data_IF_705829375525
#
_entry.id   IF_705829375525
#
_cell.length_a   1.000
_cell.length_b   1.000
_cell.length_c   1.000
_cell.angle_alpha   90.00
_cell.angle_beta   90.00
_cell.angle_gamma   90.00
#
_symmetry.space_group_name_H-M   'P 1'
#
loop_
_entity.id
_entity.type
_entity.pdbx_description
1 polymer ?
#
# COMPACT_ATOMS: atom_id res chain seq x y z
N UNK A 1 2.22 20.37 -12.09
CA UNK A 1 3.88 19.20 -11.50
C UNK A 1 3.49 17.94 -11.38
N UNK A 2 4.01 16.78 -11.54
CA UNK A 2 4.19 14.94 -11.47
C UNK A 2 4.13 15.18 -10.04
N UNK A 3 3.37 14.76 -9.21
CA UNK A 3 3.46 14.28 -7.84
C UNK A 3 4.93 13.03 -8.25
N UNK A 4 6.05 13.02 -7.81
CA UNK A 4 7.42 11.64 -7.71
C UNK A 4 6.63 11.11 -7.25
N UNK A 5 5.58 9.53 -7.73
CA UNK A 5 4.85 8.46 -7.09
C UNK A 5 6.37 7.26 -6.13
N UNK A 6 6.21 7.57 -4.35
CA UNK A 6 7.20 7.13 -3.98
C UNK A 6 7.42 5.36 -4.09
N UNK A 7 8.25 4.58 -4.09
CA UNK A 7 8.33 2.96 -4.35
C UNK A 7 7.58 2.93 -2.45
N UNK A 8 7.65 1.83 -2.18
CA UNK A 8 7.00 0.75 -0.96
C UNK A 8 8.98 0.24 -0.74
N UNK A 9 9.42 1.05 0.29
CA UNK A 9 10.28 0.39 1.23
C UNK A 9 9.63 -0.58 2.34
N UNK A 10 11.10 -1.14 2.94
CA UNK A 10 11.08 -1.85 4.09
C UNK A 10 10.24 -0.85 5.07
N UNK A 11 9.02 -1.02 6.00
CA UNK A 11 8.55 0.11 6.87
C UNK A 11 6.75 -0.90 7.16
N UNK A 12 6.09 0.46 7.73
CA UNK A 12 4.94 0.70 7.93
C UNK A 12 3.98 1.85 7.12
N UNK A 13 3.09 1.27 7.04
CA UNK A 13 2.18 1.91 6.34
C UNK A 13 0.84 2.18 6.69
N UNK A 14 0.16 3.44 6.52
CA UNK A 14 -1.70 3.50 7.00
C UNK A 14 -1.56 4.22 5.19
N UNK A 15 -2.61 3.68 4.43
CA UNK A 15 -3.23 4.55 3.10
C UNK A 15 -4.10 5.15 3.15
N UNK A 16 -4.88 5.82 2.64
CA UNK A 16 -6.46 6.45 3.00
C UNK A 16 -6.38 7.51 2.29
N UNK A 17 -8.00 8.08 1.99
CA UNK A 17 -8.32 8.40 0.56
C UNK A 17 -8.99 8.08 -0.17
N UNK A 18 -8.42 7.64 -1.44
CA UNK A 18 -9.10 6.59 -2.66
C UNK A 18 -8.05 6.20 -3.59
N UNK A 19 -8.02 4.90 -3.94
CA UNK A 19 -6.84 4.93 -4.68
C UNK A 19 -7.01 5.21 -5.77
N UNK A 20 -6.10 5.91 -7.02
CA UNK A 20 -6.16 6.40 -8.25
C UNK A 20 -5.51 6.02 -8.81
N UNK A 21 -6.25 5.21 -10.02
CA UNK A 21 -5.61 4.89 -11.28
C UNK A 21 -4.31 5.62 -12.18
N UNK A 22 -3.30 4.90 -12.07
CA UNK A 22 -2.18 5.95 -13.01
C UNK A 22 -2.56 5.48 -14.40
N UNK A 23 -2.61 6.30 -15.30
CA UNK A 23 -2.64 6.51 -16.50
C UNK A 23 -1.89 6.65 -17.16
N UNK A 24 -1.33 5.55 -18.15
CA UNK A 24 -0.08 5.48 -18.56
C UNK A 24 -0.59 5.25 -20.20
N UNK A 25 0.15 5.78 -21.22
CA UNK A 25 0.27 5.57 -22.48
C UNK A 25 0.11 4.48 -22.73
N UNK A 26 -0.36 3.17 -23.60
CA UNK A 26 0.13 1.99 -23.71
C UNK A 26 0.07 0.89 -22.51
N UNK A 27 -0.65 0.86 -21.93
CA UNK A 27 -0.25 0.06 -20.24
C UNK A 27 -1.52 -1.13 -20.04
N UNK A 28 -1.03 -2.32 -20.67
CA UNK A 28 -2.39 -3.65 -20.58
C UNK A 28 -2.85 -3.40 -19.23
N UNK A 29 -1.48 -3.40 -17.86
CA UNK A 29 -1.91 -3.42 -16.89
C UNK A 29 -2.27 -1.73 -15.70
N UNK A 30 -3.51 -1.91 -15.38
CA UNK A 30 -3.55 -0.34 -14.65
C UNK A 30 -2.91 -0.52 -13.15
N UNK A 31 -1.99 0.30 -13.13
CA UNK A 31 -1.29 0.89 -12.14
C UNK A 31 -2.09 1.66 -10.84
N UNK A 32 -1.95 1.64 -9.78
CA UNK A 32 -2.71 2.42 -8.70
C UNK A 32 -1.74 3.15 -7.50
N UNK A 33 -2.26 4.32 -7.30
CA UNK A 33 -1.38 5.00 -6.13
C UNK A 33 -2.13 5.33 -5.16
N UNK A 34 -1.84 5.62 -3.74
CA UNK A 34 -2.56 6.09 -2.61
C UNK A 34 -1.70 7.05 -1.92
N UNK A 35 -2.22 7.70 -1.29
CA UNK A 35 -1.82 8.36 -0.35
C UNK A 35 -1.83 7.84 0.77
N UNK A 36 -0.62 7.92 1.82
CA UNK A 36 -0.46 7.20 2.80
C UNK A 36 0.66 7.97 3.81
N UNK A 37 0.71 7.68 5.21
CA UNK A 37 1.23 7.82 6.18
C UNK A 37 2.57 6.63 6.12
N UNK A 38 3.84 6.92 5.43
CA UNK A 38 4.45 5.87 5.64
C UNK A 38 5.90 5.99 6.79
N UNK A 39 6.27 5.19 7.33
CA UNK A 39 7.21 5.13 8.59
C UNK A 39 8.10 3.65 7.94
N UNK A 40 9.47 4.43 7.65
CA UNK A 40 10.71 3.51 6.63
C UNK A 40 11.08 2.71 7.88
N UNK A 41 11.91 1.83 8.12
CA UNK A 41 12.43 0.94 8.66
C UNK A 41 13.73 1.44 9.00
N UNK A 42 14.28 2.21 7.78
CA UNK A 42 15.84 2.62 7.51
C UNK A 42 16.61 3.63 7.98
N UNK A 43 15.29 4.40 8.70
CA UNK A 43 15.50 5.81 9.16
C UNK A 43 15.49 5.94 10.56
N UNK A 44 16.28 6.11 11.92
CA UNK A 44 16.19 6.50 12.72
C UNK A 44 16.14 7.46 13.09
N UNK A 45 15.11 8.05 13.43
CA UNK A 45 14.72 9.79 13.94
C UNK A 45 13.89 10.25 12.25
N UNK A 46 13.42 9.37 11.55
CA UNK A 46 12.43 10.24 10.65
C UNK A 46 10.98 10.30 10.85
N UNK A 47 10.35 11.48 10.85
CA UNK A 47 9.05 11.88 11.06
C UNK A 47 8.00 11.12 9.92
N UNK A 48 7.42 10.70 10.07
CA UNK A 48 6.51 10.04 9.40
C UNK A 48 5.72 11.02 8.56
N UNK A 49 5.43 10.83 7.12
CA UNK A 49 5.47 11.76 6.24
C UNK A 49 3.91 11.22 5.28
N UNK A 50 3.37 12.03 4.93
CA UNK A 50 2.30 11.71 3.87
C UNK A 50 2.97 12.12 2.83
N UNK A 51 2.94 10.76 1.69
CA UNK A 51 3.57 10.64 0.57
C UNK A 51 2.44 9.76 -0.36
N UNK A 52 2.91 10.06 -2.02
CA UNK A 52 1.57 9.55 -2.58
C UNK A 52 2.37 7.74 -2.91
N UNK A 53 2.09 6.99 -2.66
CA UNK A 53 2.94 5.56 -3.19
C UNK A 53 2.10 4.77 -4.14
N UNK A 54 3.39 4.04 -4.71
CA UNK A 54 2.55 3.38 -5.99
C UNK A 54 1.83 1.68 -5.11
N UNK A 55 0.80 1.79 -4.99
CA UNK A 55 0.55 0.52 -4.28
C UNK A 55 0.04 -1.02 -5.47
N UNK A 56 0.13 -0.82 -6.96
CA UNK A 56 0.47 -1.84 -7.51
C UNK A 56 0.95 -3.31 -7.05
N UNK A 57 2.24 -2.99 -6.81
CA UNK A 57 3.13 -3.67 -6.54
C UNK A 57 2.70 -4.90 -5.17
N UNK A 58 1.48 -4.18 -4.09
CA UNK A 58 1.35 -5.41 -3.52
C UNK A 58 0.26 -6.53 -3.64
N UNK A 59 -0.19 -5.73 -4.38
CA UNK A 59 -1.00 -7.13 -5.05
C UNK A 59 -0.37 -7.82 -7.16
N UNK A 60 0.65 -7.44 -6.95
CA UNK A 60 1.19 -7.96 -8.05
C UNK A 60 1.66 -9.80 -8.30
N UNK A 61 2.02 -10.34 -9.63
CA UNK A 61 2.21 -11.39 -9.19
C UNK A 61 3.45 -12.34 -8.25
N UNK A 62 4.47 -11.13 -8.35
CA UNK A 62 5.68 -11.32 -7.45
C UNK A 62 5.82 -11.14 -6.19
N UNK A 63 4.48 -10.04 -5.86
CA UNK A 63 4.58 -10.15 -4.67
C UNK A 63 3.68 -11.07 -3.75
N UNK A 64 4.06 -11.28 -2.08
CA UNK A 64 3.68 -12.32 -1.21
C UNK A 64 3.25 -11.52 -0.05
N UNK A 65 1.87 -11.99 0.49
CA UNK A 65 1.11 -11.49 1.53
C UNK A 65 1.64 -12.89 2.80
N UNK A 66 1.48 -11.96 3.81
CA UNK A 66 2.11 -13.02 5.10
C UNK A 66 0.88 -13.01 6.24
N UNK A 67 0.07 -14.34 5.89
CA UNK A 67 -1.24 -14.27 6.56
C UNK A 67 -1.37 -15.72 8.05
N UNK A 68 -1.51 -15.55 9.22
CA UNK A 68 -1.11 -17.12 10.02
C UNK A 68 0.30 -17.73 10.01
N UNK A 69 0.93 -16.79 9.46
CA UNK A 69 2.81 -17.35 9.61
C UNK A 69 2.79 -18.27 8.34
N UNK A 70 1.68 -18.09 7.13
CA UNK A 70 2.29 -18.50 6.17
C UNK A 70 1.63 -17.67 4.73
N UNK A 71 3.01 -18.05 3.62
CA UNK A 71 3.22 -17.04 2.62
C UNK A 71 1.95 -17.27 1.79
N UNK A 72 1.45 -16.52 1.10
CA UNK A 72 0.11 -16.40 -0.03
C UNK A 72 0.85 -15.83 -1.20
N UNK A 73 0.45 -15.99 -2.46
CA UNK A 73 0.65 -14.97 -3.43
C UNK A 73 -0.39 -14.30 -3.78
N UNK A 74 -0.13 -12.87 -3.21
CA UNK A 74 -0.80 -11.56 -3.18
C UNK A 74 -1.83 -11.54 -4.05
N UNK A 75 -1.26 -11.54 -5.71
CA UNK A 75 -1.91 -11.56 -6.57
C UNK A 75 -3.39 -12.35 -6.88
N UNK A 76 -3.76 -13.13 -5.65
CA UNK A 76 -4.80 -14.22 -5.35
C UNK A 76 -5.77 -13.04 -4.16
N UNK A 77 -5.61 -12.65 -3.37
CA UNK A 77 -6.20 -11.66 -2.57
C UNK A 77 -7.57 -10.76 -3.53
N UNK A 78 -7.31 -10.81 -4.95
CA UNK A 78 -8.28 -10.27 -4.81
C UNK A 78 -9.25 -11.02 -5.90
N UNK A 79 -10.17 -10.57 -6.15
CA UNK A 79 -11.14 -11.51 -7.11
C UNK A 79 -10.80 -11.32 -8.84
N UNK A 80 -10.16 -11.76 -9.49
CA UNK A 80 -10.05 -12.17 -10.52
C UNK A 80 -12.04 -11.75 -11.37
N UNK A 81 -11.33 -10.80 -12.92
CA UNK A 81 -12.60 -10.50 -14.11
C UNK A 81 -13.18 -12.08 -13.99
N UNK A 82 -14.72 -11.83 -14.43
CA UNK A 82 -14.95 -13.04 -15.31
C UNK A 82 -14.04 -12.61 -17.08
N UNK A 83 -13.98 -12.14 -17.39
CA UNK A 83 -13.29 -11.66 -18.91
C UNK A 83 -12.03 -11.64 -18.75
N UNK A 84 -11.54 -12.06 -18.30
CA UNK A 84 -9.40 -12.39 -18.08
C UNK A 84 -8.98 -11.21 -19.25
N UNK A 85 -9.90 -11.14 -20.87
CA UNK A 85 -9.32 -10.40 -21.87
C UNK A 85 -9.71 -8.83 -21.90
N UNK A 86 -10.44 -7.90 -20.45
CA UNK A 86 -10.87 -6.80 -20.56
C UNK A 86 -9.67 -6.13 -19.51
N UNK A 87 -8.95 -5.02 -19.75
CA UNK A 87 -8.56 -4.13 -18.99
C UNK A 87 -8.76 -3.58 -18.18
N UNK A 88 -10.17 -2.64 -18.34
CA UNK A 88 -11.06 -1.89 -17.46
C UNK A 88 -11.47 -2.78 -16.59
N UNK A 89 -12.06 -4.34 -16.55
CA UNK A 89 -12.31 -5.31 -15.79
C UNK A 89 -11.36 -5.67 -14.44
N UNK A 90 -10.31 -5.78 -15.28
CA UNK A 90 -9.58 -6.11 -14.32
C UNK A 90 -8.80 -4.71 -13.50
N UNK A 91 -8.96 -3.63 -13.83
CA UNK A 91 -8.67 -2.05 -13.44
C UNK A 91 -9.87 -2.09 -12.16
N UNK A 92 -11.11 -2.47 -12.48
CA UNK A 92 -12.44 -2.34 -11.46
C UNK A 92 -11.50 -3.36 -10.43
N UNK A 93 -11.36 -4.51 -10.51
CA UNK A 93 -11.40 -5.75 -9.65
C UNK A 93 -10.23 -5.31 -8.98
N UNK A 94 -9.13 -4.52 -9.27
CA UNK A 94 -7.90 -4.10 -8.46
C UNK A 94 -8.43 -3.06 -7.41
N UNK A 95 -9.00 -1.89 -7.67
CA UNK A 95 -9.50 -0.93 -7.48
C UNK A 95 -10.59 -1.56 -6.30
N UNK A 96 -11.37 -2.26 -6.72
CA UNK A 96 -12.49 -2.57 -5.30
C UNK A 96 -11.47 -3.50 -3.95
N UNK A 97 -10.62 -3.77 -4.52
CA UNK A 97 -9.76 -4.87 -3.75
C UNK A 97 -8.79 -3.72 -2.78
N UNK A 98 -8.21 -2.61 -3.44
CA UNK A 98 -7.49 -1.46 -2.22
C UNK A 98 -8.44 -0.98 -1.87
N UNK A 99 -9.66 -0.40 -2.14
CA UNK A 99 -10.81 0.57 -1.81
C UNK A 99 -11.49 -0.11 -0.27
N UNK A 100 -11.69 -1.46 -0.56
CA UNK A 100 -11.98 -2.29 0.52
C UNK A 100 -11.08 -2.68 1.50
N UNK A 101 -9.77 -3.41 1.24
CA UNK A 101 -8.86 -4.18 2.15
C UNK A 101 -7.81 -3.30 2.46
N UNK A 102 -7.56 -2.36 1.88
CA UNK A 102 -5.99 -1.65 1.77
C UNK A 102 -6.20 -0.16 2.58
N UNK A 103 -7.12 0.57 2.31
CA UNK A 103 -7.59 1.83 2.14
C UNK A 103 -7.82 1.62 3.82
N UNK A 104 -7.84 2.88 4.55
CA UNK A 104 -7.66 2.86 6.18
C UNK A 104 -7.42 1.39 6.68
N UNK A 105 -6.22 0.87 6.48
CA UNK A 105 -5.91 -0.79 6.75
C UNK A 105 -4.28 -0.22 7.21
N UNK A 106 -3.84 -0.34 8.06
CA UNK A 106 -2.37 -0.54 8.56
C UNK A 106 -1.77 -1.47 8.07
N UNK A 107 -0.38 -1.58 7.54
CA UNK A 107 0.10 -2.49 6.80
C UNK A 107 2.11 -2.45 6.83
N UNK A 108 2.51 -3.70 6.95
CA UNK A 108 3.98 -3.78 7.22
C UNK A 108 4.63 -4.05 5.84
N UNK A 109 5.68 -3.98 5.14
CA UNK A 109 6.15 -4.38 4.21
C UNK A 109 7.74 -4.65 5.18
N UNK A 110 7.66 -5.97 5.07
CA UNK A 110 8.66 -6.88 5.61
C UNK A 110 10.30 -7.07 4.46
N UNK A 111 9.60 -7.16 3.92
CA UNK A 111 11.30 -6.83 2.88
C UNK A 111 10.61 -6.89 1.22
N UNK A 112 11.35 -5.72 0.70
CA UNK A 112 11.72 -5.33 -1.05
C UNK A 112 13.09 -6.42 -1.44
N UNK A 113 12.84 -6.76 -2.50
CA UNK A 113 13.66 -7.38 -3.34
C UNK A 113 14.28 -6.72 -4.60
N UNK A 114 15.30 -6.29 -5.42
CA UNK A 114 15.54 -5.44 -6.27
C UNK A 114 14.59 -5.93 -7.88
N UNK A 115 14.18 -6.99 -7.62
CA UNK A 115 13.44 -7.59 -8.46
C UNK A 115 11.78 -6.80 -8.47
N UNK A 116 11.81 -5.78 -7.15
CA UNK A 116 10.17 -5.61 -6.54
C UNK A 116 9.33 -6.30 -6.18
N UNK A 117 9.54 -7.72 -5.91
CA UNK A 117 9.38 -8.28 -4.90
C UNK A 117 8.62 -7.70 -3.67
N UNK A 118 7.46 -7.47 -3.24
CA UNK A 118 7.36 -7.31 -1.82
C UNK A 118 7.20 -8.43 -0.83
N UNK A 119 7.20 -8.61 0.18
CA UNK A 119 6.51 -9.33 1.09
C UNK A 119 6.02 -8.56 2.51
N UNK A 120 4.68 -9.00 2.69
CA UNK A 120 3.98 -7.69 3.45
C UNK A 120 3.03 -8.10 3.69
N UNK A 121 2.40 -8.12 5.32
CA UNK A 121 1.00 -8.04 6.13
C UNK A 121 0.27 -6.80 6.80
N UNK A 122 -0.75 -7.48 6.89
CA UNK A 122 -1.62 -6.48 7.45
C UNK A 122 -0.89 -6.86 9.09
N UNK A 123 -1.05 -5.38 9.59
CA UNK A 123 -0.85 -5.09 11.11
C UNK A 123 -2.02 -3.96 11.63
N UNK A 124 -2.02 -4.60 13.42
CA UNK A 124 -3.01 -4.34 13.74
C UNK A 124 -3.25 -2.32 13.63
N UNK A 125 -3.68 -1.22 13.93
CA UNK A 125 -4.31 0.25 13.81
C UNK A 125 -2.78 0.41 15.23
N UNK A 126 -3.41 -0.19 16.20
CA UNK A 126 -2.46 -0.13 17.47
C UNK A 126 -1.26 0.18 16.98
N UNK A 127 -0.88 -1.47 16.52
CA UNK A 127 1.20 -1.12 15.93
C UNK A 127 1.20 0.65 15.33
N UNK A 128 0.64 0.40 14.33
CA UNK A 128 1.24 1.60 13.60
C UNK A 128 1.05 3.01 14.58
N UNK A 129 -0.02 3.34 15.25
CA UNK A 129 -0.18 3.99 16.42
C UNK A 129 0.99 4.47 17.03
N UNK A 130 1.54 3.19 17.25
CA UNK A 130 2.65 3.74 19.04
C UNK A 130 3.99 3.61 17.73
N UNK A 131 4.12 3.29 16.48
CA UNK A 131 5.57 3.39 15.37
C UNK A 131 5.61 5.06 15.20
N UNK A 132 4.04 6.14 14.89
CA UNK A 132 4.31 7.27 14.54
C UNK A 132 4.43 7.34 15.75
N UNK A 133 3.83 7.44 17.11
CA UNK A 133 4.23 8.14 18.18
C UNK A 133 6.06 7.63 18.58
N UNK A 134 6.43 6.79 18.62
CA UNK A 134 7.89 6.58 18.38
C UNK A 134 8.88 7.29 17.13
N UNK A 135 8.11 7.54 16.37
CA UNK A 135 9.12 8.28 15.20
C UNK A 135 8.99 9.91 15.55
N UNK A 136 8.56 10.10 16.71
CA UNK A 136 8.17 11.73 16.68
C UNK A 136 7.65 12.33 15.91
N UNK A 137 6.45 11.39 15.39
CA UNK A 137 5.35 11.98 14.27
C UNK A 137 4.53 12.75 14.32
N UNK A 138 4.32 13.65 15.67
CA UNK A 138 3.36 14.07 16.11
C UNK A 138 2.35 14.98 15.61
N UNK A 139 2.65 15.72 14.75
CA UNK A 139 2.00 16.78 13.84
C UNK A 139 1.04 15.92 12.95
N UNK A 140 0.91 14.79 12.49
CA UNK A 140 0.15 14.45 11.46
C UNK A 140 -1.03 13.58 11.36
N UNK A 141 -1.42 12.78 12.45
CA UNK A 141 -2.43 11.53 13.64
C UNK A 141 -3.77 12.76 13.35
N UNK A 142 -3.50 13.42 14.26
CA UNK A 142 -4.56 14.47 14.56
C UNK A 142 -5.92 15.19 13.80
N UNK A 143 -4.45 15.31 12.10
CA UNK A 143 -5.52 15.98 10.81
C UNK A 143 -6.07 15.40 10.20
N UNK A 144 -6.41 13.71 10.51
CA UNK A 144 -6.35 12.73 9.30
C UNK A 144 -7.93 12.06 9.91
N UNK A 145 -7.74 11.57 11.78
CA UNK A 145 -9.00 10.92 12.40
C UNK A 145 -8.86 11.85 13.55
N UNK A 146 -10.25 13.02 13.53
CA UNK A 146 -10.20 13.46 14.42
C UNK A 146 -10.66 12.93 15.80
N UNK A 147 -11.44 11.79 15.35
CA UNK A 147 -12.68 10.72 15.94
C UNK A 147 -11.78 9.69 16.90
N UNK A 148 -10.49 9.42 16.71
CA UNK A 148 -9.83 8.49 17.10
C UNK A 148 -9.04 8.84 18.55
#
# INVERSE_FOLDING_TARGET
>A
MATELQQLSTGKYLFFGKPVQQEGQNVMVAGFSAKAIGIPNNKLGVAASIQEYDISLLISKRSTHLIEEKLIEAHKLYTWPANLGDPKAWASSKYLFFEQHLINQAIEVLKVSEDHQITWKFIPLSFFQTAVKEAQAVTLLFSIFPEL
#
